data_IF_503961167924
#
_entry.id   IF_503961167924
#
_cell.length_a   1.000
_cell.length_b   1.000
_cell.length_c   1.000
_cell.angle_alpha   90.00
_cell.angle_beta   90.00
_cell.angle_gamma   90.00
#
_symmetry.space_group_name_H-M   'P 1'
#
loop_
_entity.id
_entity.type
_entity.pdbx_description
1 polymer ?
#
# COMPACT_ATOMS: atom_id res chain seq x y z
N UNK A 1 0.20 18.56 24.80
CA UNK A 1 0.29 17.27 24.10
C UNK A 1 -0.86 16.56 24.72
N UNK A 2 -1.84 16.73 23.72
CA UNK A 2 -2.90 15.59 24.05
C UNK A 2 -3.14 14.46 24.13
N UNK A 3 -3.74 13.85 24.90
CA UNK A 3 -4.05 12.15 25.28
C UNK A 3 -4.08 11.77 23.98
N UNK A 4 -4.73 11.79 22.89
CA UNK A 4 -4.64 11.21 21.76
C UNK A 4 -3.46 10.93 21.32
N UNK A 5 -2.86 11.98 21.57
CA UNK A 5 -1.44 12.08 20.88
C UNK A 5 -0.24 10.70 21.17
N UNK A 6 -0.22 10.20 22.84
CA UNK A 6 0.08 9.24 23.22
C UNK A 6 -0.29 8.29 23.02
N UNK A 7 -1.59 8.15 22.66
CA UNK A 7 -2.30 7.01 22.11
C UNK A 7 -1.83 6.47 20.44
N UNK A 8 -1.80 7.32 19.11
CA UNK A 8 -1.43 6.81 18.27
C UNK A 8 -0.02 6.68 18.54
N UNK A 9 0.78 6.91 19.16
CA UNK A 9 2.09 6.90 19.50
C UNK A 9 2.33 5.44 20.31
N UNK A 10 1.45 4.87 20.69
CA UNK A 10 1.22 3.71 22.21
C UNK A 10 1.20 2.40 20.56
N UNK A 11 -0.15 3.16 20.01
CA UNK A 11 -0.69 2.38 18.88
C UNK A 11 0.98 2.07 17.75
N UNK A 12 1.36 2.84 17.69
CA UNK A 12 2.35 2.86 16.76
C UNK A 12 3.34 1.23 17.39
N UNK A 13 4.00 1.89 18.04
CA UNK A 13 5.03 0.87 19.08
C UNK A 13 4.46 -0.30 19.31
N UNK A 14 3.38 -0.32 19.84
CA UNK A 14 2.58 -1.43 19.98
C UNK A 14 2.33 -2.44 18.84
N UNK A 15 1.97 -1.68 17.50
CA UNK A 15 2.33 -2.47 15.95
C UNK A 15 3.64 -2.72 15.36
N UNK A 16 4.71 -1.78 15.51
CA UNK A 16 6.17 -2.16 15.76
C UNK A 16 6.49 -3.80 16.61
N UNK A 17 6.04 -3.48 17.79
CA UNK A 17 6.68 -4.97 18.79
C UNK A 17 6.19 -5.95 18.06
N UNK A 18 4.63 -6.10 18.05
CA UNK A 18 3.46 -7.22 17.57
C UNK A 18 4.16 -7.25 16.48
N UNK A 19 4.27 -6.54 15.16
CA UNK A 19 4.99 -7.17 13.96
C UNK A 19 6.27 -8.01 14.26
N UNK A 20 7.36 -7.21 14.76
CA UNK A 20 8.41 -7.93 15.76
C UNK A 20 8.29 -9.36 16.11
N UNK A 21 7.21 -9.01 17.11
CA UNK A 21 6.66 -10.54 17.39
C UNK A 21 5.99 -11.93 16.94
N UNK A 22 5.37 -11.43 15.70
CA UNK A 22 5.08 -12.31 15.02
C UNK A 22 5.79 -12.71 13.62
N UNK A 23 7.06 -11.95 13.37
CA UNK A 23 7.69 -12.29 12.35
C UNK A 23 8.85 -13.75 13.06
N UNK A 24 9.22 -13.44 14.27
CA UNK A 24 9.87 -14.62 15.20
C UNK A 24 8.96 -16.28 14.88
N UNK A 25 6.82 -15.88 15.02
CA UNK A 25 6.49 -17.27 14.46
C UNK A 25 6.37 -17.56 12.81
N UNK A 26 6.30 -16.33 12.33
CA UNK A 26 5.35 -16.54 10.80
C UNK A 26 6.46 -17.00 9.72
N UNK A 27 7.67 -16.26 10.03
CA UNK A 27 8.73 -16.69 9.23
C UNK A 27 9.19 -18.36 9.18
N UNK A 28 9.34 -18.93 10.31
CA UNK A 28 9.65 -20.15 10.83
C UNK A 28 8.36 -21.07 10.06
N UNK A 29 6.98 -21.09 9.96
CA UNK A 29 6.08 -21.29 9.68
C UNK A 29 5.98 -21.55 8.20
N UNK A 30 6.11 -20.10 7.83
CA UNK A 30 6.10 -20.08 6.17
C UNK A 30 7.16 -21.33 5.69
N UNK A 31 8.69 -20.65 6.10
CA UNK A 31 9.40 -21.56 5.60
C UNK A 31 9.33 -23.02 5.72
N UNK A 32 8.80 -23.87 6.88
CA UNK A 32 8.13 -25.26 7.35
C UNK A 32 6.68 -25.71 5.66
N UNK A 33 6.32 -24.65 5.48
CA UNK A 33 4.92 -24.83 4.47
C UNK A 33 5.79 -24.56 3.30
N UNK A 34 6.68 -24.54 3.07
CA UNK A 34 7.79 -24.46 1.85
C UNK A 34 6.73 -23.60 0.87
N UNK A 35 6.58 -22.06 1.40
CA UNK A 35 5.90 -21.14 0.80
C UNK A 35 7.33 -20.32 0.03
N UNK A 36 7.90 -20.67 -0.36
CA UNK A 36 9.09 -20.33 -1.20
C UNK A 36 8.45 -19.98 -2.07
N UNK A 37 8.90 -18.15 -3.28
CA UNK A 37 8.67 -17.89 -4.07
C UNK A 37 9.32 -18.35 -5.20
N UNK A 38 9.13 -19.21 -6.37
CA UNK A 38 9.34 -19.42 -7.42
C UNK A 38 9.70 -18.42 -8.30
N UNK A 39 11.23 -18.39 -8.74
CA UNK A 39 12.08 -17.10 -9.57
C UNK A 39 11.48 -17.77 -10.95
N UNK A 40 11.13 -16.20 -11.60
CA UNK A 40 10.76 -15.98 -12.95
C UNK A 40 11.77 -16.29 -13.85
N UNK A 41 11.86 -17.09 -14.83
CA UNK A 41 12.91 -17.80 -15.19
C UNK A 41 13.49 -16.14 -16.59
N UNK A 42 12.51 -15.04 -16.44
CA UNK A 42 13.20 -14.16 -17.18
C UNK A 42 13.23 -12.65 -16.34
N UNK A 43 13.63 -12.90 -15.15
CA UNK A 43 13.78 -12.11 -14.00
C UNK A 43 15.53 -11.46 -14.67
N UNK A 44 16.23 -10.78 -13.80
CA UNK A 44 17.38 -10.41 -13.12
C UNK A 44 18.03 -11.81 -12.88
N UNK A 45 19.81 -11.98 -12.90
CA UNK A 45 20.01 -13.34 -12.94
C UNK A 45 20.47 -13.24 -11.33
N UNK A 46 20.59 -12.59 -10.63
CA UNK A 46 20.90 -12.46 -9.11
C UNK A 46 19.90 -12.47 -8.77
N UNK A 47 19.03 -12.44 -8.99
CA UNK A 47 17.27 -13.04 -8.32
C UNK A 47 17.08 -14.12 -7.73
N UNK A 48 18.02 -15.18 -8.73
CA UNK A 48 18.17 -16.72 -7.93
C UNK A 48 18.65 -16.73 -6.76
N UNK A 49 19.30 -15.74 -6.04
CA UNK A 49 19.96 -16.18 -4.91
C UNK A 49 18.64 -15.81 -3.93
N UNK A 50 17.60 -15.06 -4.27
CA UNK A 50 16.71 -14.72 -3.05
C UNK A 50 15.67 -16.00 -3.64
N UNK A 51 15.49 -17.47 -4.32
CA UNK A 51 15.20 -18.86 -4.48
C UNK A 51 15.36 -19.19 -2.74
N UNK A 52 13.55 -19.51 -2.37
CA UNK A 52 13.54 -20.55 -1.58
C UNK A 52 13.21 -19.47 -0.17
N UNK A 53 13.50 -17.56 -0.30
CA UNK A 53 12.72 -16.86 0.50
C UNK A 53 11.33 -16.57 0.50
N UNK A 54 10.79 -17.33 2.16
CA UNK A 54 8.98 -17.49 1.88
C UNK A 54 8.44 -16.14 1.94
N UNK A 55 7.21 -16.09 0.93
CA UNK A 55 6.47 -15.28 0.87
C UNK A 55 5.16 -15.40 1.51
N UNK A 56 4.45 -14.51 1.35
CA UNK A 56 3.20 -14.34 2.66
C UNK A 56 3.47 -13.49 4.06
N UNK A 57 4.59 -12.89 3.51
CA UNK A 57 5.16 -11.99 5.08
C UNK A 57 3.95 -11.32 5.57
N UNK A 58 3.43 -10.38 4.63
CA UNK A 58 2.30 -9.52 4.78
C UNK A 58 1.38 -9.68 6.50
N UNK A 59 1.30 -11.17 6.27
CA UNK A 59 0.19 -11.56 7.89
C UNK A 59 0.61 -10.90 8.37
N UNK A 60 2.56 -10.86 9.17
CA UNK A 60 2.93 -10.42 10.07
C UNK A 60 2.34 -8.99 10.79
N UNK A 61 2.17 -7.85 9.52
CA UNK A 61 2.05 -6.85 10.17
C UNK A 61 0.33 -6.26 9.83
N UNK A 62 -0.30 -7.26 9.03
CA UNK A 62 -1.77 -6.83 8.88
C UNK A 62 -2.44 -7.29 10.38
N UNK A 63 -2.29 -8.67 10.97
CA UNK A 63 -2.28 -9.08 12.19
C UNK A 63 -2.26 -8.22 13.27
N UNK A 64 -0.58 -7.55 12.97
CA UNK A 64 -0.45 -6.59 14.26
C UNK A 64 -1.48 -5.00 13.93
N UNK A 65 -1.62 -4.56 12.88
CA UNK A 65 -2.25 -3.23 12.80
C UNK A 65 -3.76 -3.26 13.36
N UNK A 66 -4.05 -5.09 12.88
CA UNK A 66 -5.69 -5.06 13.02
C UNK A 66 -5.98 -5.02 14.47
N UNK A 67 -4.67 -5.96 15.40
CA UNK A 67 -5.12 -5.82 16.71
C UNK A 67 -4.69 -4.37 17.51
N UNK A 68 -4.08 -3.79 17.31
CA UNK A 68 -3.38 -2.24 17.88
C UNK A 68 -4.78 -1.42 16.87
N UNK A 69 -5.35 -1.65 15.69
CA UNK A 69 -5.90 -0.66 15.24
C UNK A 69 -7.34 -0.68 16.09
N UNK A 70 -8.19 -1.87 16.12
CA UNK A 70 -9.20 -2.05 16.94
C UNK A 70 -8.96 -1.90 18.50
N UNK A 71 -7.73 -2.33 19.31
CA UNK A 71 -7.94 -2.20 20.55
C UNK A 71 -7.60 -0.92 21.20
N UNK A 72 -6.67 -0.10 20.42
CA UNK A 72 -6.31 1.32 20.47
C UNK A 72 -7.67 2.58 20.16
N UNK A 73 -8.43 1.86 19.11
CA UNK A 73 -9.25 2.49 18.47
C UNK A 73 -10.85 2.52 19.35
N UNK A 74 -11.04 1.43 20.36
CA UNK A 74 -12.31 0.89 20.54
C UNK A 74 -13.16 2.18 21.28
N UNK A 75 -12.32 2.51 22.40
CA UNK A 75 -13.07 3.81 23.25
C UNK A 75 -13.21 4.89 22.14
N UNK A 76 -12.61 5.04 21.21
CA UNK A 76 -13.03 6.53 20.42
C UNK A 76 -14.11 6.12 19.18
N UNK A 77 -14.25 4.67 18.92
CA UNK A 77 -15.59 4.40 17.98
C UNK A 77 -16.91 4.71 19.01
N UNK A 78 -16.53 3.79 20.35
CA UNK A 78 -17.95 3.87 21.14
C UNK A 78 -18.39 5.82 21.32
N UNK A 79 -17.40 6.03 21.79
CA UNK A 79 -17.86 7.60 22.18
C UNK A 79 -18.35 8.38 21.67
N UNK A 80 -17.34 8.32 20.08
CA UNK A 80 -17.98 9.24 18.98
C UNK A 80 -18.60 8.94 17.67
N UNK A 81 -18.97 7.58 17.34
CA UNK A 81 -19.44 6.95 16.51
C UNK A 81 -18.74 6.82 15.28
N UNK A 82 -17.37 6.93 15.38
CA UNK A 82 -16.53 7.56 14.29
C UNK A 82 -15.68 5.86 13.70
N UNK A 83 -16.25 5.33 12.91
CA UNK A 83 -16.16 4.32 11.96
C UNK A 83 -15.24 3.66 11.05
N UNK A 84 -14.99 5.54 10.40
CA UNK A 84 -14.07 6.08 9.50
C UNK A 84 -13.15 4.61 9.10
N UNK A 85 -12.38 4.63 9.52
CA UNK A 85 -10.61 4.11 10.39
C UNK A 85 -11.16 2.46 9.80
N UNK A 86 -12.14 1.90 10.89
CA UNK A 86 -12.70 0.70 9.86
C UNK A 86 -12.90 0.32 8.73
N UNK A 87 -13.58 1.63 7.60
CA UNK A 87 -14.21 1.10 6.61
C UNK A 87 -12.77 1.03 5.65
N UNK A 88 -11.94 1.43 6.13
CA UNK A 88 -10.67 1.79 5.65
C UNK A 88 -9.77 0.56 5.62
N UNK A 89 -9.67 0.02 7.00
CA UNK A 89 -9.46 -0.98 7.26
C UNK A 89 -10.09 -2.55 6.69
N UNK A 90 -11.05 -2.45 6.58
CA UNK A 90 -11.90 -3.30 5.79
C UNK A 90 -12.09 -3.40 3.94
N UNK A 91 -11.47 -2.15 3.45
CA UNK A 91 -10.93 -2.06 2.06
C UNK A 91 -9.75 -3.04 2.10
N UNK A 92 -8.67 -2.53 2.72
CA UNK A 92 -7.43 -3.30 3.27
C UNK A 92 -7.23 -4.66 3.36
N UNK A 93 -8.02 -5.00 4.14
CA UNK A 93 -8.33 -6.43 4.49
C UNK A 93 -8.70 -7.04 3.63
N UNK A 94 -9.95 -6.71 2.55
CA UNK A 94 -10.84 -7.55 1.68
C UNK A 94 -9.28 -7.68 0.38
N UNK A 95 -8.77 -6.42 -0.24
CA UNK A 95 -7.74 -6.78 -0.87
C UNK A 95 -6.33 -7.30 -0.33
N UNK A 96 -6.05 -7.11 0.89
CA UNK A 96 -5.18 -8.35 1.58
C UNK A 96 -6.09 -10.11 1.50
N UNK A 97 -6.97 -10.05 1.37
CA UNK A 97 -7.48 -11.48 1.47
C UNK A 97 -7.49 -12.16 -0.15
N UNK A 98 -8.12 -11.27 -1.10
CA UNK A 98 -7.73 -11.50 -2.98
C UNK A 98 -6.48 -11.70 -2.58
N UNK A 99 -5.05 -10.90 -2.19
CA UNK A 99 -3.74 -11.31 -2.55
C UNK A 99 -3.10 -12.67 -1.42
N UNK A 100 -4.24 -12.73 -0.52
CA UNK A 100 -3.65 -14.04 -0.02
C UNK A 100 -3.81 -15.64 -0.35
N UNK A 101 -5.13 -15.05 -1.34
CA UNK A 101 -6.24 -15.97 -2.25
C UNK A 101 -5.03 -16.49 -3.42
N UNK A 102 -4.41 -15.22 -4.44
CA UNK A 102 -3.58 -15.48 -5.20
C UNK A 102 -2.16 -16.29 -4.64
N UNK A 103 -1.63 -15.51 -3.40
CA UNK A 103 -0.88 -16.67 -3.30
C UNK A 103 -0.54 -17.77 -2.36
N UNK A 104 -2.01 -17.87 -2.03
CA UNK A 104 -2.09 -19.46 -1.32
C UNK A 104 -2.06 -20.51 -2.86
N UNK A 105 -3.12 -19.63 -4.07
CA UNK A 105 -2.81 -20.64 -5.32
C UNK A 105 -1.66 -20.96 -5.82
N UNK A 106 -0.87 -20.05 -5.99
CA UNK A 106 0.58 -19.68 -6.21
C UNK A 106 1.27 -21.26 -5.58
N UNK A 107 1.21 -21.06 -3.67
CA UNK A 107 2.05 -21.97 -2.98
C UNK A 107 1.33 -23.15 -3.52
N UNK A 108 -0.08 -23.57 -2.89
CA UNK A 108 -0.60 -24.87 -3.33
C UNK A 108 -0.26 -25.36 -4.45
N UNK A 109 -0.41 -24.66 -5.18
CA UNK A 109 -0.18 -25.69 -7.04
C UNK A 109 1.30 -25.31 -7.18
N UNK A 110 2.39 -24.97 -6.44
CA UNK A 110 3.79 -24.48 -6.81
C UNK A 110 3.79 -24.39 -8.14
N UNK A 111 3.32 -23.16 -8.52
CA UNK A 111 3.70 -22.09 -9.81
C UNK A 111 3.32 -20.92 -9.57
N UNK A 112 4.00 -20.11 -10.79
CA UNK A 112 4.31 -18.69 -10.49
C UNK A 112 3.16 -18.38 -10.81
N UNK A 113 1.72 -18.61 -11.33
CA UNK A 113 0.14 -17.78 -12.02
C UNK A 113 -0.91 -18.15 -10.93
N UNK A 114 -1.25 -17.27 -10.02
CA UNK A 114 -2.12 -17.68 -8.83
C UNK A 114 -3.57 -17.08 -9.46
N UNK A 115 -4.36 -16.08 -9.07
CA UNK A 115 -5.55 -16.29 -9.49
C UNK A 115 -5.43 -15.48 -11.28
N UNK A 116 -6.33 -15.85 -12.38
CA UNK A 116 -6.11 -15.10 -13.49
C UNK A 116 -6.29 -13.31 -13.38
N UNK A 117 -5.32 -12.61 -14.58
CA UNK A 117 -5.89 -11.29 -14.40
C UNK A 117 -7.13 -11.06 -14.12
N UNK A 118 -8.08 -11.43 -15.07
CA UNK A 118 -9.78 -10.88 -14.85
C UNK A 118 -10.22 -11.33 -13.92
N UNK A 119 -9.68 -12.31 -13.26
CA UNK A 119 -10.29 -12.66 -11.75
C UNK A 119 -10.32 -11.76 -10.27
N UNK A 120 -8.77 -11.26 -10.42
CA UNK A 120 -8.06 -10.44 -9.40
C UNK A 120 -8.48 -9.34 -9.77
N UNK A 121 -8.91 -8.51 -11.21
CA UNK A 121 -9.43 -7.20 -11.25
C UNK A 121 -10.83 -7.30 -10.77
N UNK A 122 -11.58 -8.18 -11.15
CA UNK A 122 -13.27 -8.33 -11.31
C UNK A 122 -12.94 -8.27 -9.36
N UNK A 123 -12.81 -8.91 -8.85
CA UNK A 123 -12.77 -8.73 -7.17
C UNK A 123 -12.04 -7.86 -6.38
N UNK A 124 -10.75 -6.88 -7.31
CA UNK A 124 -10.43 -6.04 -6.69
C UNK A 124 -12.01 -4.60 -7.24
N UNK A 125 -12.18 -4.81 -8.22
CA UNK A 125 -13.35 -3.74 -8.52
C UNK A 125 -14.70 -3.81 -7.48
N UNK A 126 -15.35 -5.22 -7.31
CA UNK A 126 -16.29 -5.38 -6.55
C UNK A 126 -15.99 -4.88 -5.48
N UNK A 127 -14.53 -4.74 -4.56
CA UNK A 127 -14.24 -4.57 -3.48
C UNK A 127 -14.02 -2.72 -3.34
N UNK A 128 -13.32 -2.11 -4.11
CA UNK A 128 -14.03 -0.84 -4.64
C UNK A 128 -15.10 -0.20 -4.32
N UNK A 129 -15.92 -0.61 -5.60
CA UNK A 129 -17.46 0.29 -5.14
C UNK A 129 -17.73 -0.15 -4.07
N UNK A 130 -18.44 -1.28 -3.39
CA UNK A 130 -18.47 -1.48 -2.19
C UNK A 130 -17.89 -0.79 -0.84
N UNK A 131 -16.82 -0.24 -1.30
CA UNK A 131 -15.94 0.38 0.09
C UNK A 131 -16.51 2.07 -0.50
N UNK A 132 -16.56 2.64 -1.58
CA UNK A 132 -16.75 3.37 -1.96
C UNK A 132 -18.13 4.00 -1.70
N UNK A 133 -19.86 3.25 -1.69
CA UNK A 133 -20.78 3.20 -1.79
C UNK A 133 -20.53 3.39 0.01
N UNK A 134 -20.06 2.23 0.52
CA UNK A 134 -20.35 2.72 2.09
C UNK A 134 -19.67 4.25 2.67
N UNK A 135 -18.41 4.56 2.46
CA UNK A 135 -17.96 6.12 2.48
C UNK A 135 -19.22 6.92 2.23
N UNK A 136 -19.71 6.65 0.88
CA UNK A 136 -20.55 7.75 0.54
C UNK A 136 -21.99 7.54 1.58
N UNK A 137 -22.24 6.34 1.84
CA UNK A 137 -23.40 6.22 2.85
C UNK A 137 -23.18 6.90 4.21
N UNK A 138 -21.65 6.92 4.62
CA UNK A 138 -21.04 7.30 6.26
C UNK A 138 -21.41 8.84 6.72
N UNK A 139 -21.51 9.73 4.94
CA UNK A 139 -20.99 11.17 4.54
C UNK A 139 -19.63 11.24 4.93
N UNK A 140 -18.82 10.44 4.91
CA UNK A 140 -17.64 10.97 5.01
C UNK A 140 -16.80 10.59 3.52
N UNK A 141 -17.73 10.92 2.61
CA UNK A 141 -17.42 11.31 0.66
C UNK A 141 -18.01 12.10 0.56
N UNK A 142 -17.88 13.18 -0.10
CA UNK A 142 -18.71 14.32 -0.74
C UNK A 142 -18.79 14.11 -2.33
N UNK A 143 -18.45 13.42 -2.88
CA UNK A 143 -18.05 12.67 -4.22
C UNK A 143 -17.25 14.25 -4.96
N UNK A 144 -17.27 15.57 -4.80
CA UNK A 144 -16.60 16.50 -4.97
C UNK A 144 -14.64 15.97 -4.99
N UNK A 145 -14.54 16.62 -6.48
CA UNK A 145 -12.79 16.84 -6.51
C UNK A 145 -12.26 17.70 -5.62
N UNK A 146 -11.64 17.31 -4.77
CA UNK A 146 -10.86 18.27 -3.93
C UNK A 146 -9.27 18.96 -4.73
N UNK A 147 -9.17 19.66 -4.98
CA UNK A 147 -7.68 20.27 -5.64
C UNK A 147 -6.76 21.05 -4.66
N UNK A 148 -5.74 19.58 -4.26
CA UNK A 148 -4.74 20.73 -3.67
C UNK A 148 -4.12 21.69 -4.53
N UNK A 149 -3.35 22.72 -2.94
CA UNK A 149 -2.67 23.90 -3.53
C UNK A 149 -3.90 24.78 -3.80
N UNK A 150 -4.89 25.25 -4.36
CA UNK A 150 -5.64 25.45 -4.64
C UNK A 150 -6.78 25.93 -3.85
N UNK A 151 -6.89 25.33 -2.66
CA UNK A 151 -7.98 24.71 -1.66
C UNK A 151 -9.24 25.27 -2.47
N UNK A 152 -9.50 24.24 -3.74
CA UNK A 152 -10.72 24.02 -4.36
C UNK A 152 -11.78 22.41 -4.91
N UNK A 153 -12.43 22.31 -4.21
CA UNK A 153 -13.87 21.57 -4.18
C UNK A 153 -14.54 21.68 -5.77
N UNK A 154 -13.94 21.04 -6.32
CA UNK A 154 -14.61 20.76 -7.83
C UNK A 154 -15.77 19.41 -8.12
N UNK A 155 -17.09 20.93 -7.97
CA UNK A 155 -18.46 19.84 -8.13
C UNK A 155 -18.31 18.79 -9.73
N UNK A 156 -18.35 17.47 -9.40
CA UNK A 156 -18.79 16.46 -10.61
C UNK A 156 -19.97 15.88 -10.32
N UNK A 157 -20.44 15.25 -11.26
CA UNK A 157 -21.51 14.28 -11.34
C UNK A 157 -21.09 13.11 -10.42
N UNK A 158 -22.02 12.67 -9.07
CA UNK A 158 -21.74 11.44 -8.36
C UNK A 158 -21.48 10.24 -9.40
N UNK A 159 -22.12 9.79 -10.36
CA UNK A 159 -21.67 8.94 -11.05
C UNK A 159 -20.49 8.46 -11.58
N UNK A 160 -20.18 10.13 -12.28
CA UNK A 160 -18.85 9.97 -12.90
C UNK A 160 -17.60 10.06 -12.14
N UNK A 161 -17.88 10.57 -10.83
CA UNK A 161 -16.94 10.20 -9.54
C UNK A 161 -16.90 9.30 -9.42
N UNK A 162 -17.81 8.43 -9.07
CA UNK A 162 -17.69 7.04 -8.23
C UNK A 162 -16.99 6.15 -9.38
N UNK A 163 -17.27 6.36 -11.21
CA UNK A 163 -16.39 5.57 -12.16
C UNK A 163 -15.31 5.81 -11.56
N UNK A 164 -14.64 7.37 -11.69
CA UNK A 164 -13.27 7.19 -11.35
C UNK A 164 -12.48 7.32 -9.97
N UNK A 165 -13.35 6.93 -9.23
CA UNK A 165 -13.12 7.06 -7.57
C UNK A 165 -12.45 5.39 -7.75
N UNK A 166 -13.64 4.61 -8.80
CA UNK A 166 -13.47 3.05 -8.56
C UNK A 166 -11.57 2.46 -9.27
N UNK A 167 -11.90 3.12 -10.46
CA UNK A 167 -10.40 3.12 -11.41
C UNK A 167 -9.41 3.49 -10.88
N UNK A 168 -9.41 4.77 -9.69
CA UNK A 168 -8.06 5.27 -9.32
C UNK A 168 -7.78 3.96 -8.11
N UNK A 169 -8.97 3.41 -7.27
CA UNK A 169 -8.73 2.54 -6.28
C UNK A 169 -7.90 1.37 -7.00
N UNK A 170 -8.47 0.79 -7.47
CA UNK A 170 -7.40 -0.43 -8.47
C UNK A 170 -6.05 -0.42 -9.10
N UNK A 171 -6.30 1.21 -9.74
CA UNK A 171 -5.07 1.34 -10.23
C UNK A 171 -4.14 1.36 -9.10
N UNK A 172 -4.55 2.22 -8.25
CA UNK A 172 -3.76 2.48 -6.66
C UNK A 172 -3.05 0.70 -6.27
N UNK A 173 -4.08 0.16 -5.87
CA UNK A 173 -3.98 -1.19 -5.46
C UNK A 173 -2.71 -1.78 -5.95
N UNK A 174 -2.98 -2.56 -7.69
CA UNK A 174 -2.17 -2.39 -8.59
C UNK A 174 -0.67 -1.72 -8.29
N UNK A 175 -0.61 -0.63 -8.51
CA UNK A 175 0.65 0.17 -8.34
C UNK A 175 1.62 -0.08 -7.36
N UNK A 176 1.00 -0.26 -6.10
CA UNK A 176 1.42 -0.59 -4.48
C UNK A 176 2.60 -1.98 -4.91
N UNK A 177 1.40 -2.91 -5.27
CA UNK A 177 1.54 -4.64 -5.89
C UNK A 177 3.05 -4.20 -6.72
N UNK A 178 2.54 -3.54 -7.99
CA UNK A 178 4.10 -3.67 -8.87
C UNK A 178 5.30 -3.05 -7.90
N UNK A 179 5.18 -1.81 -6.99
CA UNK A 179 6.58 -1.64 -6.21
C UNK A 179 7.27 -3.20 -5.50
N UNK A 180 6.61 -3.91 -5.42
CA UNK A 180 7.47 -4.86 -4.35
C UNK A 180 8.02 -5.61 -4.98
N UNK A 181 8.96 -4.93 -5.55
CA UNK A 181 9.78 -5.93 -6.86
C UNK A 181 10.82 -6.16 -6.47
N UNK A 182 11.66 -4.85 -5.18
CA UNK A 182 12.82 -5.37 -4.38
C UNK A 182 12.89 -4.91 -3.52
N UNK A 183 13.63 -5.93 -2.32
CA UNK A 183 13.57 -5.93 -0.87
C UNK A 183 13.52 -4.72 -0.28
N UNK A 184 12.64 -4.80 0.36
CA UNK A 184 12.50 -3.54 1.30
C UNK A 184 11.34 -1.69 1.01
N UNK A 185 10.97 -2.23 -0.63
CA UNK A 185 11.01 -1.01 -1.47
C UNK A 185 9.62 -0.79 -1.14
N UNK A 186 8.76 -1.41 -1.48
CA UNK A 186 7.09 -1.32 -1.01
C UNK A 186 7.19 -0.66 0.72
N UNK A 187 8.04 -1.28 1.24
CA UNK A 187 7.44 -0.85 3.01
C UNK A 187 8.40 0.50 3.08
N UNK A 188 9.39 0.88 2.82
CA UNK A 188 10.02 1.85 2.48
C UNK A 188 9.44 3.39 1.58
N UNK A 189 8.78 2.99 1.09
CA UNK A 189 7.98 4.19 0.35
C UNK A 189 6.64 4.31 0.73
N UNK A 190 5.72 3.22 1.58
CA UNK A 190 4.91 3.04 2.26
C UNK A 190 4.87 3.95 3.28
N UNK A 191 5.80 4.12 4.31
CA UNK A 191 5.92 4.26 5.23
C UNK A 191 5.77 5.69 5.71
N UNK A 192 6.95 6.70 5.01
CA UNK A 192 6.58 8.24 5.15
C UNK A 192 4.95 8.85 4.32
N UNK A 193 4.23 7.85 3.42
CA UNK A 193 2.47 8.10 2.87
C UNK A 193 1.66 7.84 3.89
N UNK A 194 2.13 6.93 5.16
CA UNK A 194 1.28 6.51 6.04
C UNK A 194 1.87 7.56 7.15
N UNK A 195 2.69 7.74 7.30
CA UNK A 195 3.47 9.17 8.28
C UNK A 195 2.47 10.52 7.65
N UNK A 196 2.70 10.69 6.42
CA UNK A 196 1.48 12.15 5.75
C UNK A 196 0.09 11.80 6.34
N UNK A 197 -0.11 10.78 5.93
CA UNK A 197 -1.95 10.47 6.48
C UNK A 197 -2.26 10.71 7.76
N UNK A 198 -1.23 9.99 9.05
CA UNK A 198 -1.36 9.51 10.10
C UNK A 198 -1.55 11.09 10.67
N UNK A 199 -0.26 12.27 9.97
CA UNK A 199 -0.15 14.05 10.64
C UNK A 199 -1.33 14.52 9.98
N UNK A 200 -1.81 14.03 8.96
CA UNK A 200 -3.30 14.84 8.30
C UNK A 200 -4.42 14.72 8.39
N UNK A 201 -4.71 13.58 9.06
CA UNK A 201 -5.76 13.15 9.70
C UNK A 201 -5.65 13.93 11.19
N UNK A 202 -4.76 13.46 11.71
CA UNK A 202 -4.59 14.43 13.44
C UNK A 202 -4.74 15.79 13.76
N UNK A 203 -4.06 16.71 12.18
CA UNK A 203 -4.27 17.89 12.37
C UNK A 203 -5.87 18.49 11.96
N UNK A 204 -7.04 18.03 11.14
CA UNK A 204 -8.09 17.25 10.48
C UNK A 204 -9.02 17.29 11.55
N UNK A 205 -8.31 17.89 12.89
CA UNK A 205 -9.19 16.74 14.12
C UNK A 205 -9.79 15.51 14.17
N UNK A 206 -9.02 14.63 12.60
CA UNK A 206 -9.86 13.02 12.56
C UNK A 206 -9.09 12.53 13.61
N UNK A 207 -8.65 12.22 14.63
CA UNK A 207 -7.81 11.41 15.44
C UNK A 207 -8.16 10.04 15.62
N UNK A 208 -9.31 9.29 15.46
CA UNK A 208 -9.64 8.13 15.54
C UNK A 208 -8.85 7.64 14.27
N UNK A 209 -9.29 8.12 13.24
CA UNK A 209 -9.33 8.21 11.42
C UNK A 209 -6.94 7.82 11.66
N UNK A 210 -6.78 9.02 12.20
CA UNK A 210 -5.00 9.33 12.71
C UNK A 210 -4.40 7.87 12.84
N UNK A 211 -4.98 7.16 13.73
CA UNK A 211 -4.80 6.07 14.39
C UNK A 211 -4.33 4.64 13.70
N UNK A 212 -4.91 4.39 12.64
CA UNK A 212 -4.68 3.47 10.96
C UNK A 212 -3.69 3.57 10.81
N UNK A 213 -3.32 4.66 9.95
CA UNK A 213 -2.04 5.02 9.22
C UNK A 213 -1.04 4.87 10.12
N UNK A 214 -1.08 5.39 11.41
CA UNK A 214 0.31 5.30 12.31
C UNK A 214 0.41 3.91 12.97
N UNK A 215 -0.57 3.24 12.97
CA UNK A 215 -0.57 1.19 13.34
C UNK A 215 0.23 0.79 11.92
N UNK A 216 -0.08 1.42 10.83
CA UNK A 216 0.66 0.66 9.52
C UNK A 216 1.99 1.16 9.04
N UNK A 217 2.80 2.24 9.62
CA UNK A 217 3.91 2.93 9.72
C UNK A 217 4.95 2.27 10.84
N UNK A 218 4.17 1.90 12.21
CA UNK A 218 4.81 1.11 13.05
C UNK A 218 4.76 -0.44 12.57
N UNK A 219 3.86 -0.99 11.74
CA UNK A 219 4.17 -2.45 11.44
C UNK A 219 4.79 -2.57 10.60
N UNK A 220 4.94 -1.28 9.44
CA UNK A 220 5.78 -1.44 8.11
C UNK A 220 7.52 -1.49 9.09
N UNK A 221 7.87 -0.64 9.56
CA UNK A 221 8.99 -0.33 10.10
C UNK A 221 9.11 -1.27 10.98
N UNK A 222 8.67 -2.16 11.74
CA UNK A 222 9.10 -3.47 12.05
C UNK A 222 9.13 -5.02 11.17
N UNK A 223 8.19 -4.31 9.98
CA UNK A 223 8.32 -5.35 8.80
C UNK A 223 10.00 -5.48 8.45
N UNK A 224 10.25 -3.96 7.89
CA UNK A 224 11.47 -3.83 7.10
C UNK A 224 12.81 -4.37 8.02
N UNK A 225 13.07 -4.61 9.16
CA UNK A 225 14.03 -5.50 9.98
C UNK A 225 13.69 -7.09 9.38
N UNK A 226 13.26 -7.51 9.05
CA UNK A 226 13.10 -8.73 7.88
C UNK A 226 12.72 -9.00 6.45
N UNK A 227 12.37 -7.53 6.04
CA UNK A 227 12.40 -7.27 4.18
C UNK A 227 13.38 -6.83 4.20
N UNK A 228 14.53 -5.58 4.75
CA UNK A 228 15.50 -5.09 3.88
C UNK A 228 16.30 -5.77 3.54
N UNK A 229 17.15 -5.35 2.47
CA UNK A 229 18.20 -6.47 1.66
C UNK A 229 19.39 -6.95 2.52
N UNK A 230 19.77 -8.23 2.28
CA UNK A 230 18.86 -9.34 2.39
C UNK A 230 17.66 -9.93 2.91
N UNK A 231 16.36 -9.78 1.83
CA UNK A 231 15.22 -9.95 3.06
C UNK A 231 15.35 -11.57 3.36
N UNK A 232 14.72 -11.99 4.51
CA UNK A 232 14.20 -12.79 4.92
C UNK A 232 13.01 -13.28 5.01
N UNK A 233 11.87 -12.47 4.28
CA UNK A 233 10.46 -12.80 3.73
C UNK A 233 10.29 -11.79 3.30
N UNK A 234 9.17 -12.25 2.02
CA UNK A 234 8.47 -11.03 0.93
C UNK A 234 7.15 -10.81 1.66
N UNK A 235 6.69 -9.61 1.91
CA UNK A 235 5.26 -9.45 1.44
C UNK A 235 4.15 -10.30 1.19
N UNK A 236 4.15 -10.69 -0.30
CA UNK A 236 3.49 -11.22 -1.25
C UNK A 236 2.23 -10.11 -1.43
N UNK A 237 1.37 -10.85 -2.06
CA UNK A 237 0.34 -10.45 -3.26
C UNK A 237 -0.45 -9.87 -1.13
N UNK A 238 -0.55 -10.80 -0.53
CA UNK A 238 -1.12 -10.67 0.52
C UNK A 238 -0.82 -9.37 1.35
N UNK A 239 0.37 -8.83 1.17
CA UNK A 239 0.87 -7.60 2.15
C UNK A 239 0.62 -6.25 1.41
N UNK A 240 1.06 -6.47 -0.10
CA UNK A 240 1.17 -5.04 -1.03
C UNK A 240 -0.36 -4.67 -1.93
N UNK A 241 -1.31 -5.80 -1.72
CA UNK A 241 -2.63 -5.46 -1.92
C UNK A 241 -3.06 -4.31 -0.69
N UNK A 242 -2.82 -5.28 0.27
CA UNK A 242 -3.77 -4.75 1.46
C UNK A 242 -2.86 -3.42 1.60
N UNK A 243 -1.42 -2.88 1.47
CA UNK A 243 -0.72 -1.78 1.60
C UNK A 243 -1.40 -0.74 0.22
N UNK A 244 -1.80 -1.26 -0.52
CA UNK A 244 -2.41 -0.29 -1.73
C UNK A 244 -3.71 -0.05 -1.01
N UNK A 245 -4.62 -1.04 -0.83
CA UNK A 245 -5.63 -0.43 0.31
C UNK A 245 -5.70 0.35 0.86
N UNK A 246 -5.03 0.41 2.03
CA UNK A 246 -4.15 1.20 2.77
C UNK A 246 -4.17 2.76 2.53
N UNK A 247 -3.44 2.73 1.36
CA UNK A 247 -2.87 4.17 0.61
C UNK A 247 -4.35 4.84 0.16
N UNK A 248 -4.78 3.93 -1.09
CA UNK A 248 -6.35 4.81 -2.00
C UNK A 248 -6.93 5.12 -0.60
N UNK A 249 -7.48 4.09 0.30
CA UNK A 249 -8.36 4.26 1.44
C UNK A 249 -8.56 5.22 2.10
N UNK A 250 -7.11 5.83 2.82
CA UNK A 250 -7.27 6.55 3.14
C UNK A 250 -6.99 8.16 2.74
N UNK A 251 -6.61 8.64 1.29
CA UNK A 251 -6.97 9.20 0.62
C UNK A 251 -8.27 9.82 0.02
N UNK A 252 -9.20 8.46 -0.07
CA UNK A 252 -10.71 8.53 -0.16
C UNK A 252 -11.40 9.16 1.34
N UNK A 253 -11.00 8.81 2.55
CA UNK A 253 -11.66 8.43 3.63
C UNK A 253 -11.13 10.19 4.31
N UNK A 254 -10.29 10.57 3.74
CA UNK A 254 -9.80 11.98 3.76
C UNK A 254 -10.62 13.10 3.13
N UNK A 255 -11.39 12.62 1.73
CA UNK A 255 -11.90 13.24 0.91
C UNK A 255 -10.90 13.80 -0.15
N UNK A 256 -9.58 13.35 -0.30
CA UNK A 256 -8.66 13.99 -1.19
C UNK A 256 -8.09 12.98 -2.44
N UNK A 257 -8.24 12.87 -3.11
CA UNK A 257 -8.19 11.45 -3.93
C UNK A 257 -6.90 12.14 -5.02
N UNK A 258 -6.81 12.79 -5.20
CA UNK A 258 -5.77 13.44 -5.78
C UNK A 258 -4.72 13.95 -5.80
N UNK A 259 -4.26 13.96 -3.70
CA UNK A 259 -3.20 13.47 -3.20
C UNK A 259 -2.20 12.49 -3.24
N UNK A 260 -2.69 11.53 -4.15
CA UNK A 260 -2.19 10.17 -4.60
C UNK A 260 -1.33 10.30 -5.71
N UNK A 261 -1.71 11.67 -6.63
CA UNK A 261 -0.35 12.39 -7.35
C UNK A 261 1.02 12.22 -7.05
N UNK A 262 0.56 13.03 -5.78
CA UNK A 262 1.97 13.97 -4.74
C UNK A 262 2.53 12.19 -3.91
N UNK A 263 1.84 11.93 -3.15
CA UNK A 263 2.57 11.02 -2.04
C UNK A 263 2.91 9.60 -3.06
N UNK A 264 1.64 9.39 -3.48
CA UNK A 264 1.72 7.97 -4.83
C UNK A 264 2.77 8.22 -5.77
N UNK A 265 3.54 9.18 -5.81
CA UNK A 265 4.80 9.49 -6.99
C UNK A 265 5.35 8.27 -7.53
N UNK A 266 6.36 7.64 -6.67
CA UNK A 266 6.30 6.22 -7.35
C UNK A 266 6.19 5.48 -7.41
N UNK A 267 4.96 4.62 -6.84
CA UNK A 267 3.83 3.64 -7.38
C UNK A 267 3.55 4.12 -8.67
N UNK A 268 2.88 5.46 -9.33
CA UNK A 268 2.57 6.52 -10.59
C UNK A 268 4.11 5.88 -11.61
N UNK A 269 4.96 5.85 -11.16
CA UNK A 269 6.13 5.94 -12.04
C UNK A 269 6.41 4.80 -11.99
N UNK A 270 6.12 3.62 -11.20
CA UNK A 270 6.51 1.93 -11.75
C UNK A 270 5.04 1.74 -12.29
N UNK A 271 4.31 2.49 -11.95
CA UNK A 271 3.06 1.58 -12.91
C UNK A 271 3.24 2.20 -14.80
N UNK A 272 3.07 3.71 -14.61
CA UNK A 272 3.66 4.18 -15.66
C UNK A 272 4.58 3.73 -16.92
N UNK A 273 5.76 3.43 -16.05
CA UNK A 273 6.98 2.40 -16.76
C UNK A 273 6.53 1.63 -17.44
N UNK A 274 5.70 0.79 -17.10
CA UNK A 274 4.94 -0.38 -17.37
C UNK A 274 4.13 -0.54 -18.80
N UNK A 275 3.13 0.31 -18.71
CA UNK A 275 2.21 0.82 -19.48
C UNK A 275 2.86 1.26 -21.06
N UNK A 276 4.09 2.46 -20.45
CA UNK A 276 4.72 3.00 -21.75
C UNK A 276 5.45 1.97 -22.16
N UNK A 277 6.54 1.13 -21.53
CA UNK A 277 7.36 0.38 -22.30
C UNK A 277 6.18 -0.61 -22.95
N UNK A 278 5.17 -1.40 -22.55
CA UNK A 278 4.64 -2.49 -23.12
C UNK A 278 4.04 -1.77 -24.38
N UNK A 279 3.16 -0.27 -24.36
CA UNK A 279 2.72 -0.08 -25.48
C UNK A 279 3.69 0.31 -26.81
N UNK A 280 4.78 0.82 -26.51
CA UNK A 280 6.12 1.56 -27.50
C UNK A 280 6.31 0.00 -27.73
N UNK A 281 6.56 -1.17 -27.25
CA UNK A 281 7.28 -2.13 -27.62
C UNK A 281 6.19 -3.15 -28.57
N UNK A 282 4.57 -2.84 -28.59
CA UNK A 282 3.77 -3.42 -28.95
C UNK A 282 3.74 -2.40 -30.60
N UNK A 283 3.96 -1.33 -30.34
CA UNK A 283 4.05 -0.41 -31.73
C UNK A 283 4.75 -0.04 -32.18
N UNK A 284 6.17 -0.22 -31.90
CA UNK A 284 7.36 -0.58 -32.19
C UNK A 284 7.93 -1.94 -33.11
N UNK A 285 7.35 -2.73 -32.82
CA UNK A 285 7.53 -4.08 -33.24
C UNK A 285 8.52 -4.95 -32.48
N UNK A 286 9.02 -4.37 -31.48
CA UNK A 286 10.20 -4.97 -30.31
C UNK A 286 11.14 -4.10 -29.74
N UNK A 287 11.15 -2.56 -30.26
CA UNK A 287 11.83 -1.95 -29.11
C UNK A 287 11.50 -1.36 -28.34
N UNK A 288 12.49 -1.31 -26.97
CA UNK A 288 12.49 -0.83 -26.18
C UNK A 288 12.96 0.62 -25.41
N UNK A 289 11.74 1.33 -24.17
CA UNK A 289 12.25 2.35 -24.13
C UNK A 289 13.45 2.02 -22.71
N UNK A 290 12.82 1.33 -21.95
CA UNK A 290 13.58 0.94 -20.03
C UNK A 290 14.66 -0.38 -20.33
N UNK A 291 15.55 -0.57 -20.26
CA UNK A 291 16.22 -2.03 -20.18
C UNK A 291 15.02 -3.29 -19.77
N UNK A 292 14.70 -2.70 -18.60
CA UNK A 292 13.03 -3.61 -17.59
C UNK A 292 12.40 -2.96 -17.47
N UNK A 293 11.03 -3.41 -17.14
CA UNK A 293 9.98 -2.55 -16.36
C UNK A 293 9.40 -3.31 -15.06
N UNK A 294 9.06 -3.04 -14.35
CA UNK A 294 8.87 -1.81 -13.49
C UNK A 294 9.98 -0.78 -13.77
N UNK A 295 10.27 0.58 -13.47
CA UNK A 295 11.06 1.12 -13.63
C UNK A 295 12.66 1.03 -12.33
N UNK A 296 11.94 0.22 -11.23
CA UNK A 296 13.66 -0.25 -10.22
C UNK A 296 14.00 -1.40 -11.07
N UNK A 297 13.42 -2.28 -11.85
CA UNK A 297 14.69 -3.18 -12.61
C UNK A 297 15.41 -2.22 -13.38
N UNK A 298 15.03 -1.30 -14.19
CA UNK A 298 16.05 -1.01 -15.20
C UNK A 298 16.94 -0.19 -14.43
N UNK A 299 16.77 0.59 -13.03
CA UNK A 299 17.82 0.88 -12.32
C UNK A 299 18.85 -0.16 -11.98
N UNK A 300 18.32 -1.39 -11.75
CA UNK A 300 19.13 -2.11 -11.03
C UNK A 300 19.82 -3.02 -12.79
N UNK A 301 19.60 -2.87 -13.83
CA UNK A 301 19.96 -3.35 -14.79
C UNK A 301 20.96 -2.13 -15.19
N UNK A 302 20.92 -0.77 -14.90
CA UNK A 302 22.15 0.23 -14.90
C UNK A 302 22.85 0.36 -13.70
N UNK A 303 23.06 -0.76 -13.34
CA UNK A 303 23.67 -1.12 -12.34
C UNK A 303 24.24 -0.65 -10.66
N UNK A 304 22.63 -0.09 -10.16
CA UNK A 304 22.22 0.57 -8.84
C UNK A 304 21.78 -0.68 -8.04
N UNK A 305 22.45 -0.64 -6.83
CA UNK A 305 22.53 -1.71 -5.63
C UNK A 305 20.79 -1.25 -5.74
N UNK A 306 20.49 -2.60 -5.07
CA UNK A 306 18.81 -2.11 -4.34
C UNK A 306 18.80 -1.66 -2.77
N UNK A 307 19.40 -1.13 -2.26
CA UNK A 307 19.24 -0.15 -1.28
C UNK A 307 19.87 1.46 -1.74
N UNK A 308 20.41 1.23 -2.44
CA UNK A 308 20.00 2.89 -3.41
C UNK A 308 18.97 3.18 -4.00
N UNK A 309 18.03 1.96 -4.66
CA UNK A 309 17.40 2.30 -5.11
C UNK A 309 16.14 2.55 -3.85
N UNK A 310 15.76 1.61 -3.19
CA UNK A 310 15.22 2.02 -1.71
C UNK A 310 15.02 3.64 -1.39
N UNK A 311 16.43 3.80 -1.10
CA UNK A 311 16.92 5.34 -0.43
C UNK A 311 16.23 6.37 -1.20
N UNK A 312 16.56 6.20 -2.60
CA UNK A 312 16.21 7.31 -3.37
C UNK A 312 15.17 7.12 -3.72
N UNK A 313 14.48 6.44 -3.83
CA UNK A 313 12.80 6.64 -3.74
C UNK A 313 11.98 6.81 -2.71
N UNK A 314 12.83 6.55 -1.66
CA UNK A 314 11.84 7.00 -0.07
C UNK A 314 12.22 8.25 0.09
N UNK A 315 13.37 8.86 -0.27
CA UNK A 315 13.59 9.90 -0.13
C UNK A 315 12.82 10.60 -1.41
N UNK A 316 12.75 10.51 -2.45
CA UNK A 316 11.71 10.88 -3.50
C UNK A 316 10.23 11.32 -2.53
N UNK A 317 9.80 9.78 -2.20
CA UNK A 317 8.35 10.04 -1.60
C UNK A 317 8.41 10.94 -0.27
N UNK A 318 9.40 10.92 0.21
CA UNK A 318 9.41 12.05 1.66
C UNK A 318 9.01 13.40 1.41
N UNK A 319 9.86 14.04 0.17
CA UNK A 319 9.72 14.94 0.08
C UNK A 319 8.55 15.32 -0.86
N UNK A 320 7.85 14.36 -1.54
CA UNK A 320 6.72 14.72 -2.09
C UNK A 320 5.40 14.44 -1.08
N UNK A 321 5.47 13.94 0.16
CA UNK A 321 4.99 13.94 1.48
C UNK A 321 4.93 14.92 2.02
N UNK A 322 6.21 16.12 2.22
CA UNK A 322 6.43 16.97 2.61
C UNK A 322 5.52 18.47 1.19
N UNK A 323 5.82 18.22 0.26
CA UNK A 323 4.68 19.06 -0.67
C UNK A 323 3.25 18.97 -0.24
N UNK A 324 2.89 17.65 -0.58
CA UNK A 324 1.61 17.27 -0.14
C UNK A 324 1.38 17.95 1.02
N UNK A 325 1.93 17.83 1.97
CA UNK A 325 1.11 18.32 3.55
C UNK A 325 1.17 20.11 2.70
N UNK A 326 2.08 20.61 2.35
CA UNK A 326 1.91 22.09 2.24
C UNK A 326 0.43 22.27 1.37
N UNK A 327 0.07 20.99 0.36
CA UNK A 327 -0.80 21.39 -0.37
C UNK A 327 -2.16 21.31 0.37
N UNK A 328 -2.42 20.91 1.25
CA UNK A 328 -3.32 20.35 2.01
C UNK A 328 -3.59 21.15 3.35
N UNK A 329 -2.70 21.97 4.03
CA UNK A 329 -3.13 22.57 5.49
C UNK A 329 -3.81 23.29 5.37
N UNK A 330 -4.36 23.72 4.12
CA UNK A 330 -5.26 25.11 4.57
C UNK A 330 -7.13 24.86 4.21
N UNK A 331 -6.52 23.13 4.11
CA UNK A 331 -7.85 22.82 3.77
C UNK A 331 -9.18 23.00 4.91
N UNK A 332 -8.79 22.72 6.08
CA UNK A 332 -9.54 23.01 7.41
C UNK A 332 -9.25 24.05 8.59
#
# INVERSE_FOLDING_TARGET
MDAMFFIVLGATLASFLLTLLFGRFVIPMLRALHAGQSIREVGPQWHNTKAGTPTMGGIMFIAAILLCTVGFGWKSMVENADYTHLYVLGLALCYGLVGFADDFVKVKLKRNLGLTASQKFLLQLVVAVIFLFVLKKSGDLSCDLYIPFWNLDLEIPTAVYMIFAAFVIVGCVNAVNLTDGVDGLSSSVTIPVMVFFAATAYIYGRTTLALLPATVAGGLAAFLCYNFHPAKVFMGDTGSLFLGGMVCGMAFALDMPLILILVGIIYICETLSVILQVTYFKLTHGKRIFKMTPIHHHFELCGWKEEKIVFVFTAITLVMCVLAYLGVMNRY
#
